data_IF_391863522593
#
_entry.id   IF_391863522593
#
_cell.length_a   1.000
_cell.length_b   1.000
_cell.length_c   1.000
_cell.angle_alpha   90.00
_cell.angle_beta   90.00
_cell.angle_gamma   90.00
#
_symmetry.space_group_name_H-M   'P 1'
#
loop_
_entity.id
_entity.type
_entity.pdbx_description
1 polymer ?
#
# COMPACT_ATOMS: atom_id res chain seq x y z
N UNK A 1 -9.66 -4.39 -26.50
CA UNK A 1 -8.71 -3.38 -26.36
C UNK A 1 -9.14 -1.91 -26.73
N UNK A 2 -10.02 -1.89 -27.57
CA UNK A 2 -10.40 -0.34 -28.48
C UNK A 2 -11.26 0.16 -27.20
N UNK A 3 -11.98 -0.71 -26.00
CA UNK A 3 -12.76 0.04 -24.92
C UNK A 3 -12.38 0.70 -24.13
N UNK A 4 -11.42 0.11 -23.82
CA UNK A 4 -10.17 0.35 -22.43
C UNK A 4 -9.70 1.36 -23.23
N UNK A 5 -9.04 1.97 -24.47
CA UNK A 5 -8.11 2.39 -24.80
C UNK A 5 -8.82 3.55 -24.64
N UNK A 6 -9.81 3.75 -25.81
CA UNK A 6 -11.02 4.78 -25.40
C UNK A 6 -11.19 5.77 -24.05
N UNK A 7 -11.71 4.81 -23.25
CA UNK A 7 -11.88 5.46 -22.19
C UNK A 7 -10.91 6.14 -21.42
N UNK A 8 -9.18 5.36 -21.44
CA UNK A 8 -8.34 6.39 -21.19
C UNK A 8 -8.19 7.82 -21.60
N UNK A 9 -8.51 7.79 -23.18
CA UNK A 9 -8.11 8.87 -23.96
C UNK A 9 -9.34 10.25 -23.20
N UNK A 10 -10.60 9.20 -23.34
CA UNK A 10 -11.55 10.52 -22.43
C UNK A 10 -11.06 11.11 -21.16
N UNK A 11 -10.43 10.11 -19.98
CA UNK A 11 -9.68 10.17 -18.92
C UNK A 11 -8.83 11.65 -19.14
N UNK A 12 -7.69 11.09 -19.93
CA UNK A 12 -6.69 12.41 -20.70
C UNK A 12 -7.04 13.62 -21.06
N UNK A 13 -8.56 13.50 -21.62
CA UNK A 13 -9.01 14.46 -22.98
C UNK A 13 -9.82 15.15 -21.82
N UNK A 14 -10.31 15.23 -20.70
CA UNK A 14 -11.07 15.76 -19.43
C UNK A 14 -10.70 16.66 -18.89
N UNK A 15 -9.50 17.16 -19.12
CA UNK A 15 -8.54 18.41 -18.79
C UNK A 15 -7.90 19.08 -19.64
N UNK A 16 -8.17 20.68 -19.88
CA UNK A 16 -7.05 21.60 -19.30
C UNK A 16 -6.87 22.15 -18.55
N UNK A 17 -6.87 21.34 -17.01
CA UNK A 17 -6.41 21.53 -15.67
C UNK A 17 -5.83 20.64 -14.31
N UNK A 18 -6.05 19.38 -15.49
CA UNK A 18 -5.60 17.94 -14.36
C UNK A 18 -4.93 16.91 -15.02
N UNK A 19 -4.89 16.50 -16.19
CA UNK A 19 -3.46 15.35 -16.80
C UNK A 19 -2.72 15.39 -16.46
N UNK A 20 -2.01 16.64 -16.28
CA UNK A 20 -0.20 16.98 -15.84
C UNK A 20 -0.07 16.44 -14.22
N UNK A 21 -1.44 15.73 -13.79
CA UNK A 21 -1.14 15.64 -12.23
C UNK A 21 -1.00 14.07 -12.21
N UNK A 22 -1.26 13.25 -12.68
CA UNK A 22 -1.68 11.91 -13.19
C UNK A 22 -0.36 10.80 -13.00
N UNK A 23 0.42 10.38 -11.62
CA UNK A 23 1.73 10.09 -12.05
C UNK A 23 1.23 8.50 -12.05
N UNK A 24 0.61 8.06 -11.71
CA UNK A 24 0.55 6.71 -11.42
C UNK A 24 -0.97 6.21 -11.92
N UNK A 25 -1.34 4.91 -12.42
CA UNK A 25 -1.79 3.88 -12.36
C UNK A 25 -1.97 2.63 -11.53
N UNK A 26 -2.91 1.75 -11.08
CA UNK A 26 -2.89 0.28 -10.07
C UNK A 26 -3.79 -0.23 -11.49
N UNK A 27 -3.60 -1.53 -12.11
CA UNK A 27 -3.99 -2.42 -12.57
C UNK A 27 -3.78 -3.60 -12.11
N UNK A 28 -4.83 -4.59 -12.31
CA UNK A 28 -4.03 -6.01 -12.45
C UNK A 28 -3.32 -6.52 -13.04
N UNK A 29 -3.03 -7.91 -13.05
CA UNK A 29 -1.85 -8.68 -13.77
C UNK A 29 -2.76 -9.22 -15.20
N UNK A 30 -2.72 -7.66 -16.03
CA UNK A 30 -3.46 -7.45 -17.34
C UNK A 30 -2.32 -7.13 -18.17
N UNK A 31 -1.79 -8.11 -18.57
CA UNK A 31 -1.24 -7.47 -20.27
C UNK A 31 -1.73 -6.14 -20.80
N UNK A 32 -3.62 -6.52 -21.34
CA UNK A 32 -3.96 -5.73 -22.41
C UNK A 32 -4.44 -4.43 -21.94
N UNK A 33 -4.16 -4.00 -20.21
CA UNK A 33 -4.88 -2.98 -19.58
C UNK A 33 -3.01 -2.07 -19.68
N UNK A 34 -1.77 -3.11 -19.31
CA UNK A 34 -0.84 -2.46 -19.30
C UNK A 34 -0.32 -1.48 -21.01
N UNK A 35 -0.76 -2.45 -21.96
CA UNK A 35 -0.63 -1.96 -23.36
C UNK A 35 -1.22 -0.60 -23.69
N UNK A 36 -2.92 -0.77 -23.28
CA UNK A 36 -3.49 0.61 -23.54
C UNK A 36 -3.24 1.76 -22.56
N UNK A 37 -2.77 1.79 -21.55
CA UNK A 37 -2.18 2.85 -20.46
C UNK A 37 -0.84 3.58 -21.24
N UNK A 38 0.35 2.46 -21.89
CA UNK A 38 1.39 2.81 -22.30
C UNK A 38 1.11 3.56 -23.73
N UNK A 39 0.15 3.19 -24.00
CA UNK A 39 -0.50 3.27 -25.82
C UNK A 39 -0.98 4.70 -25.88
N UNK A 40 -1.35 5.28 -24.21
CA UNK A 40 -2.33 6.43 -24.25
C UNK A 40 -1.36 7.69 -23.15
N UNK A 41 -0.51 7.14 -22.56
CA UNK A 41 -0.08 7.96 -21.38
C UNK A 41 1.11 7.68 -21.73
N UNK A 42 2.42 7.36 -22.29
CA UNK A 42 3.16 6.45 -22.82
C UNK A 42 4.30 6.34 -21.57
N UNK A 43 5.44 6.99 -21.13
CA UNK A 43 5.90 6.92 -20.13
C UNK A 43 5.93 8.06 -18.85
N UNK A 44 4.88 8.78 -19.12
CA UNK A 44 4.61 9.56 -18.34
C UNK A 44 3.63 9.25 -16.88
N UNK A 45 2.75 7.94 -17.26
CA UNK A 45 2.80 7.49 -15.95
C UNK A 45 2.74 6.09 -16.10
N UNK A 46 3.08 6.32 -14.48
CA UNK A 46 3.43 4.80 -13.68
C UNK A 46 2.44 3.58 -14.15
N UNK A 47 2.78 2.37 -14.07
CA UNK A 47 1.81 1.29 -14.07
C UNK A 47 2.63 0.56 -12.65
N UNK A 48 1.75 0.25 -11.86
CA UNK A 48 1.77 -0.27 -10.72
C UNK A 48 1.01 -1.99 -10.95
N UNK A 49 1.15 -3.24 -11.01
CA UNK A 49 0.21 -4.29 -9.97
C UNK A 49 -0.42 -4.13 -8.97
N UNK A 50 -1.50 -4.36 -8.92
CA UNK A 50 -2.41 -4.54 -7.44
C UNK A 50 -1.60 -5.87 -6.94
N UNK A 51 -1.13 -5.53 -5.50
CA UNK A 51 -0.64 -6.43 -4.82
C UNK A 51 -1.48 -7.33 -4.32
N UNK A 52 -2.72 -7.31 -3.42
CA UNK A 52 -3.84 -7.70 -3.52
C UNK A 52 -3.62 -9.46 -4.99
N UNK A 53 -3.95 -8.57 -6.31
CA UNK A 53 -4.13 -9.69 -7.16
C UNK A 53 -2.62 -10.45 -7.28
N UNK A 54 -1.86 -9.94 -7.46
CA UNK A 54 -0.69 -10.87 -7.09
C UNK A 54 -0.39 -11.25 -6.23
N UNK A 55 -0.54 -10.99 -4.99
CA UNK A 55 -0.28 -12.06 -3.97
C UNK A 55 -1.42 -13.18 -3.62
N UNK A 56 -2.66 -12.58 -4.30
CA UNK A 56 -3.75 -14.23 -4.61
C UNK A 56 -3.01 -14.81 -5.78
N UNK A 57 -3.11 -14.87 -6.66
CA UNK A 57 -2.47 -15.13 -7.79
C UNK A 57 -0.97 -15.96 -7.68
N UNK A 58 -0.16 -15.93 -6.78
CA UNK A 58 0.64 -16.98 -6.22
C UNK A 58 0.04 -17.83 -5.24
N UNK A 59 -1.07 -17.09 -4.41
CA UNK A 59 -1.41 -18.10 -3.53
C UNK A 59 -2.54 -19.72 -4.07
N UNK A 60 -2.89 -19.08 -5.01
CA UNK A 60 -3.65 -19.95 -6.43
C UNK A 60 -3.01 -20.80 -6.72
N UNK A 61 -1.33 -20.38 -7.64
CA UNK A 61 -0.57 -21.03 -8.21
C UNK A 61 0.04 -22.32 -7.03
N UNK A 62 0.70 -21.81 -6.17
CA UNK A 62 1.11 -22.57 -5.26
C UNK A 62 0.10 -23.73 -4.87
N UNK A 63 -0.95 -23.31 -4.33
CA UNK A 63 -1.63 -24.62 -4.30
C UNK A 63 -2.26 -25.55 -5.33
N UNK A 64 -2.59 -25.39 -6.26
CA UNK A 64 -2.46 -25.43 -7.47
C UNK A 64 -1.40 -26.95 -7.74
N UNK A 65 -0.19 -26.55 -7.67
CA UNK A 65 1.54 -26.41 -8.21
C UNK A 65 2.54 -27.33 -7.59
N UNK A 66 1.69 -27.13 -6.05
CA UNK A 66 3.00 -27.42 -5.03
C UNK A 66 2.31 -28.28 -4.06
N UNK A 67 2.88 -29.77 -4.16
CA UNK A 67 1.84 -31.14 -3.63
C UNK A 67 2.98 -31.98 -3.21
N UNK A 68 3.08 -31.94 -2.14
CA UNK A 68 3.77 -33.09 -0.99
C UNK A 68 3.38 -34.40 -0.48
N UNK A 69 2.15 -35.03 -1.13
CA UNK A 69 1.54 -35.76 -1.01
C UNK A 69 0.61 -35.62 0.29
N UNK A 70 1.19 -34.97 1.57
CA UNK A 70 0.09 -34.46 2.90
C UNK A 70 -0.21 -33.07 3.33
N UNK A 71 -1.47 -33.14 3.84
CA UNK A 71 -2.16 -31.79 4.15
C UNK A 71 -1.28 -31.03 5.11
N UNK A 72 -0.55 -31.79 6.03
CA UNK A 72 0.21 -30.54 6.76
C UNK A 72 1.58 -30.18 6.23
N UNK A 73 2.23 -31.11 5.59
CA UNK A 73 3.82 -30.65 4.71
C UNK A 73 3.58 -29.61 3.26
N UNK A 74 2.16 -30.05 2.71
CA UNK A 74 1.36 -28.73 1.81
C UNK A 74 1.38 -27.56 2.39
N UNK A 75 0.51 -27.54 3.48
CA UNK A 75 0.15 -26.03 4.53
C UNK A 75 1.51 -25.68 5.26
N UNK A 76 2.83 -26.29 5.49
CA UNK A 76 3.63 -25.74 5.66
C UNK A 76 4.66 -25.36 4.74
N UNK A 77 5.20 -25.88 3.33
CA UNK A 77 5.93 -25.03 2.26
C UNK A 77 5.09 -24.38 1.58
N UNK A 78 3.56 -24.15 2.00
CA UNK A 78 2.59 -22.92 1.33
C UNK A 78 3.19 -21.41 2.18
N UNK A 79 3.04 -21.88 3.27
CA UNK A 79 3.06 -20.83 4.27
C UNK A 79 4.88 -20.11 4.39
N UNK A 80 5.68 -21.14 3.69
CA UNK A 80 7.09 -20.84 3.84
C UNK A 80 7.25 -20.09 2.56
N UNK A 81 6.63 -20.24 1.47
CA UNK A 81 6.90 -19.53 -0.21
C UNK A 81 5.75 -18.47 0.00
N UNK A 82 4.79 -18.51 0.57
CA UNK A 82 4.15 -17.09 0.93
C UNK A 82 4.71 -16.02 1.98
N UNK A 83 5.24 -16.21 2.75
CA UNK A 83 5.92 -15.81 3.67
C UNK A 83 7.27 -14.91 3.33
N UNK A 84 8.45 -15.82 2.09
CA UNK A 84 9.27 -15.24 0.93
C UNK A 84 8.67 -14.10 0.06
N UNK A 85 7.72 -14.97 -0.75
CA UNK A 85 7.13 -14.19 -1.85
C UNK A 85 6.32 -12.50 -1.14
N UNK A 86 6.06 -12.46 0.11
CA UNK A 86 5.56 -11.03 1.05
C UNK A 86 6.94 -10.64 1.45
N UNK A 87 8.05 -10.88 1.74
CA UNK A 87 9.11 -10.47 1.86
C UNK A 87 9.40 -9.52 0.66
N UNK A 88 9.60 -10.27 -0.38
CA UNK A 88 9.67 -9.53 -1.76
C UNK A 88 9.29 -8.40 -2.09
N UNK A 89 7.58 -8.59 -1.91
CA UNK A 89 6.74 -7.52 -2.09
C UNK A 89 7.59 -5.89 -1.88
N UNK A 90 7.59 -6.24 -0.60
CA UNK A 90 7.67 -4.99 0.37
C UNK A 90 9.59 -4.51 0.64
N UNK A 91 10.39 -5.22 0.03
CA UNK A 91 12.00 -5.41 -0.18
C UNK A 91 12.23 -4.16 -0.73
N UNK A 92 12.79 -2.65 0.34
CA UNK A 92 13.00 -1.33 -0.54
C UNK A 92 14.28 -1.03 -1.41
N UNK A 93 15.17 -2.28 -0.40
CA UNK A 93 16.76 -2.48 -1.46
C UNK A 93 16.68 -2.97 -2.67
N UNK A 94 17.53 -2.46 -3.99
CA UNK A 94 17.26 -3.05 -5.19
C UNK A 94 17.95 -4.20 -4.95
N UNK A 95 18.89 -4.33 -3.98
CA UNK A 95 20.19 -5.02 -3.73
C UNK A 95 19.40 -6.29 -3.10
N UNK A 96 18.89 -5.96 -1.68
CA UNK A 96 18.68 -6.81 -1.41
C UNK A 96 17.09 -7.35 -1.84
N UNK A 97 16.58 -7.11 -2.34
CA UNK A 97 15.55 -7.66 -3.49
C UNK A 97 16.33 -8.81 -4.66
N UNK A 98 17.17 -8.66 -5.13
CA UNK A 98 17.90 -9.33 -6.05
C UNK A 98 18.66 -10.92 -5.02
N UNK A 99 18.90 -10.28 -4.33
CA UNK A 99 19.41 -11.56 -2.72
C UNK A 99 17.97 -12.18 -2.55
N UNK A 100 17.16 -11.20 -2.00
CA UNK A 100 15.98 -12.80 -1.86
C UNK A 100 15.14 -13.49 -2.46
N UNK A 101 15.39 -12.81 -4.20
CA UNK A 101 14.80 -13.28 -5.00
C UNK A 101 15.59 -14.38 -5.62
N UNK A 102 16.66 -14.77 -5.71
CA UNK A 102 18.10 -15.70 -6.07
C UNK A 102 18.08 -16.78 -4.74
N UNK A 103 17.59 -16.15 -3.58
CA UNK A 103 17.47 -16.98 -2.50
C UNK A 103 16.05 -18.09 -2.38
N UNK A 104 15.05 -17.18 -2.87
CA UNK A 104 13.86 -17.91 -3.06
C UNK A 104 13.64 -18.77 -4.41
N UNK A 105 14.45 -18.53 -5.57
CA UNK A 105 14.58 -19.63 -6.34
C UNK A 105 15.26 -20.36 -6.13
N UNK A 106 16.60 -20.26 -5.26
CA UNK A 106 17.24 -21.69 -5.00
C UNK A 106 16.17 -22.82 -4.00
N UNK A 107 15.83 -22.01 -2.95
CA UNK A 107 15.40 -22.85 -2.21
C UNK A 107 14.00 -23.44 -2.54
N UNK A 108 13.36 -23.46 -3.69
CA UNK A 108 11.90 -23.34 -4.20
C UNK A 108 12.02 -24.25 -5.43
N UNK A 109 13.14 -24.24 -5.62
CA UNK A 109 13.66 -24.74 -7.18
C UNK A 109 13.26 -26.13 -7.58
N UNK A 110 12.53 -26.83 -6.76
CA UNK A 110 11.96 -28.36 -6.48
C UNK A 110 10.13 -28.30 -6.74
N UNK A 111 9.88 -27.22 -7.03
CA UNK A 111 8.62 -26.89 -7.19
C UNK A 111 9.04 -26.14 -8.66
N UNK A 112 9.31 -26.75 -9.53
CA UNK A 112 9.55 -26.61 -11.39
C UNK A 112 8.42 -25.71 -11.99
N UNK A 113 7.62 -26.92 -11.64
CA UNK A 113 6.01 -25.71 -12.41
C UNK A 113 5.96 -24.69 -11.80
N UNK A 114 5.49 -24.29 -10.57
CA UNK A 114 5.25 -23.11 -10.15
C UNK A 114 6.46 -22.50 -10.12
N UNK A 115 8.03 -22.21 -10.25
CA UNK A 115 8.93 -21.69 -10.67
C UNK A 115 8.71 -21.54 -12.49
N UNK A 116 8.56 -22.57 -13.04
CA UNK A 116 8.03 -21.89 -14.40
C UNK A 116 7.18 -20.60 -14.52
N UNK A 117 6.07 -20.84 -13.96
CA UNK A 117 4.94 -19.57 -13.87
C UNK A 117 4.86 -18.62 -13.67
N UNK A 118 5.72 -18.32 -12.26
CA UNK A 118 6.45 -17.57 -11.75
C UNK A 118 6.89 -16.63 -12.48
N UNK A 119 8.16 -17.13 -13.05
CA UNK A 119 9.15 -16.68 -13.58
C UNK A 119 8.71 -16.05 -15.37
N UNK A 120 7.57 -16.39 -15.83
CA UNK A 120 7.12 -16.51 -16.55
C UNK A 120 5.98 -15.25 -16.67
N UNK A 121 5.42 -15.20 -15.65
CA UNK A 121 4.36 -14.11 -15.61
C UNK A 121 4.69 -12.47 -14.62
N UNK A 122 5.36 -13.15 -13.75
CA UNK A 122 5.78 -12.19 -12.82
C UNK A 122 7.40 -11.44 -13.11
N UNK A 123 8.82 -12.48 -13.41
CA UNK A 123 9.58 -11.68 -13.61
C UNK A 123 9.92 -11.18 -15.01
N UNK A 124 9.88 -11.98 -15.87
CA UNK A 124 10.17 -11.73 -17.89
C UNK A 124 9.76 -10.41 -17.91
N UNK A 125 10.58 -9.79 -19.11
CA UNK A 125 10.37 -8.26 -19.21
C UNK A 125 10.43 -7.45 -18.43
N UNK A 126 11.42 -7.90 -16.96
CA UNK A 126 11.09 -6.53 -15.55
C UNK A 126 9.46 -6.63 -15.57
N UNK A 127 9.14 -7.53 -15.48
CA UNK A 127 7.18 -7.36 -14.67
C UNK A 127 7.30 -7.27 -13.26
N UNK A 128 9.07 -7.49 -12.79
CA UNK A 128 8.75 -7.39 -11.03
C UNK A 128 8.90 -6.16 -10.73
N UNK A 129 9.08 -5.20 -11.48
CA UNK A 129 9.09 -4.10 -11.77
C UNK A 129 8.33 -3.44 -11.16
N UNK A 130 6.79 -3.67 -11.38
CA UNK A 130 5.54 -3.39 -11.48
C UNK A 130 4.94 -3.80 -10.15
N UNK A 131 5.90 -4.41 -9.26
CA UNK A 131 4.95 -4.96 -8.23
C UNK A 131 5.86 -4.90 -6.71
N UNK A 132 6.67 -4.77 -7.08
CA UNK A 132 8.29 -4.56 -5.98
C UNK A 132 8.37 -3.18 -5.43
N UNK A 133 8.32 -3.24 -4.04
CA UNK A 133 9.18 -2.29 -3.70
C UNK A 133 9.89 -0.92 -4.38
N UNK A 134 10.92 -1.84 -3.97
CA UNK A 134 12.18 -1.93 -4.37
C UNK A 134 12.10 -0.49 -6.15
N UNK A 135 11.67 -1.01 -6.65
CA UNK A 135 11.21 -0.40 -7.87
C UNK A 135 10.05 0.87 -7.75
N UNK A 136 9.33 0.90 -7.03
CA UNK A 136 8.04 1.43 -6.55
C UNK A 136 8.23 2.20 -5.35
N UNK A 137 9.08 3.59 -5.01
CA UNK A 137 9.31 3.95 -3.80
C UNK A 137 8.07 4.72 -3.21
N UNK A 138 7.53 5.50 -3.92
CA UNK A 138 6.34 6.41 -3.92
C UNK A 138 4.90 5.63 -3.27
N UNK A 139 4.89 4.63 -2.98
CA UNK A 139 3.32 4.13 -3.40
C UNK A 139 2.77 3.58 -1.78
N UNK A 140 3.55 3.15 -0.77
CA UNK A 140 2.96 2.12 0.15
C UNK A 140 2.38 2.76 0.85
N UNK A 141 2.04 4.42 1.63
CA UNK A 141 1.43 4.32 2.25
C UNK A 141 -0.12 3.64 2.41
N UNK A 142 -0.66 3.93 1.47
CA UNK A 142 -2.03 3.19 1.41
C UNK A 142 -2.66 1.79 0.43
N UNK A 143 -1.80 1.61 -0.25
CA UNK A 143 -1.54 0.00 -0.89
C UNK A 143 -1.76 -1.37 -0.02
N UNK A 144 -2.07 -1.32 1.05
CA UNK A 144 -2.17 -2.91 1.59
C UNK A 144 -2.56 -3.68 0.99
N UNK A 145 -2.70 -4.55 0.96
CA UNK A 145 -3.05 -6.32 0.63
C UNK A 145 -4.80 -5.80 1.03
N UNK A 146 -5.60 -4.54 1.73
CA UNK A 146 -6.76 -4.51 2.06
C UNK A 146 -7.44 -4.95 0.69
N UNK A 147 -8.64 -5.12 1.11
CA UNK A 147 -9.98 -5.66 -0.06
C UNK A 147 -10.33 -4.22 -0.63
N UNK A 148 -9.92 -2.78 -0.67
CA UNK A 148 -10.97 -2.09 -0.93
C UNK A 148 -11.48 -1.85 -2.17
N UNK A 149 -11.08 -2.49 -3.43
CA UNK A 149 -11.53 -2.22 -4.40
C UNK A 149 -12.68 -3.59 -4.47
N UNK A 150 -12.23 -4.77 -4.05
CA UNK A 150 -13.34 -5.57 -4.13
C UNK A 150 -14.44 -5.54 -2.99
N UNK A 151 -14.29 -5.00 -1.84
CA UNK A 151 -15.06 -4.31 -0.90
C UNK A 151 -16.05 -3.69 -1.38
N UNK A 152 -15.57 -2.46 -2.35
CA UNK A 152 -16.30 -1.31 -2.71
C UNK A 152 -17.26 -2.09 -4.09
N UNK A 153 -16.36 -2.91 -4.67
CA UNK A 153 -17.16 -3.65 -6.16
C UNK A 153 -18.22 -4.59 -5.75
N UNK A 154 -18.39 -5.38 -4.07
CA UNK A 154 -19.51 -6.22 -3.37
C UNK A 154 -20.27 -5.18 -3.24
N UNK A 155 -20.12 -3.77 -2.10
CA UNK A 155 -20.66 -3.31 -2.01
C UNK A 155 -21.66 -2.84 -3.25
N UNK A 156 -21.29 -2.56 -4.63
CA UNK A 156 -21.84 -2.09 -5.30
C UNK A 156 -22.49 -3.24 -6.29
N UNK A 157 -21.89 -4.52 -6.25
CA UNK A 157 -23.18 -5.49 -6.79
C UNK A 157 -24.16 -5.95 -5.66
N UNK A 158 -24.08 -5.71 -4.19
CA UNK A 158 -24.62 -6.66 -3.64
C UNK A 158 -26.03 -4.59 -3.39
N UNK A 159 -25.01 -4.48 -2.99
CA UNK A 159 -26.63 -3.07 -2.10
C UNK A 159 -26.64 -2.39 -3.32
N UNK A 160 -26.42 -1.95 -4.56
CA UNK A 160 -26.82 -0.90 -5.40
C UNK A 160 -27.57 -2.31 -6.48
N UNK A 161 -26.66 -2.76 -7.24
CA UNK A 161 -26.90 -3.71 -8.46
C UNK A 161 -28.05 -4.75 -7.88
N UNK A 162 -27.89 -5.01 -6.44
CA UNK A 162 -29.37 -6.47 -6.35
C UNK A 162 -28.40 -7.18 -6.71
N UNK A 163 -27.18 -7.74 -7.33
CA UNK A 163 -26.87 -8.91 -8.53
C UNK A 163 -27.51 -8.82 -9.49
N UNK A 164 -28.36 -8.36 -9.80
CA UNK A 164 -29.25 -8.49 -11.13
C UNK A 164 -27.21 -7.50 -12.28
N UNK A 165 -27.49 -9.01 -13.08
CA UNK A 165 -27.04 -9.02 -14.40
C UNK A 165 -27.07 -7.91 -15.55
N UNK A 166 -28.07 -7.56 -15.63
CA UNK A 166 -28.95 -6.86 -16.87
C UNK A 166 -29.79 -5.98 -16.38
N UNK A 167 -28.88 -4.75 -16.44
CA UNK A 167 -29.71 -3.18 -16.19
C UNK A 167 -29.54 -2.72 -17.82
N UNK A 168 -30.99 -1.91 -18.43
CA UNK A 168 -30.60 -1.31 -19.19
C UNK A 168 -29.56 -0.19 -19.01
N UNK A 169 -28.63 0.73 -20.09
CA UNK A 169 -28.06 1.31 -19.56
C UNK A 169 -28.31 2.98 -18.93
N UNK A 170 -29.18 3.27 -19.25
CA UNK A 170 -29.91 4.80 -18.39
C UNK A 170 -30.53 4.23 -17.04
N UNK A 171 -30.89 3.23 -16.64
CA UNK A 171 -31.38 2.44 -15.12
C UNK A 171 -30.14 2.51 -14.15
N UNK A 172 -28.85 1.95 -15.39
CA UNK A 172 -27.16 1.95 -14.33
C UNK A 172 -26.85 3.30 -14.43
N UNK A 173 -26.90 4.14 -15.37
CA UNK A 173 -26.80 5.59 -15.18
C UNK A 173 -26.78 5.62 -13.96
N UNK A 174 -28.34 5.93 -13.85
CA UNK A 174 -29.37 6.54 -12.94
C UNK A 174 -28.88 6.11 -11.83
N UNK A 175 -28.25 4.65 -11.47
CA UNK A 175 -28.20 4.33 -9.96
C UNK A 175 -26.75 4.82 -9.91
N UNK A 176 -25.80 4.97 -10.58
CA UNK A 176 -24.26 5.42 -10.29
C UNK A 176 -24.66 6.67 -10.20
N UNK A 177 -25.32 7.52 -10.78
CA UNK A 177 -25.43 9.07 -10.59
C UNK A 177 -26.16 9.84 -9.47
N UNK A 178 -27.28 8.82 -9.08
CA UNK A 178 -28.18 9.57 -8.22
C UNK A 178 -28.35 8.75 -6.76
N UNK A 179 -27.98 7.18 -6.65
CA UNK A 179 -27.62 6.70 -5.28
C UNK A 179 -26.58 6.29 -5.25
N UNK A 180 -25.42 6.28 -6.40
CA UNK A 180 -24.22 5.56 -5.49
C UNK A 180 -23.62 6.88 -4.98
N UNK A 181 -23.43 8.23 -5.81
CA UNK A 181 -22.82 9.33 -5.85
C UNK A 181 -23.14 10.31 -5.22
N UNK A 182 -24.79 9.95 -4.34
CA UNK A 182 -25.19 10.69 -3.57
C UNK A 182 -24.57 10.09 -1.99
N UNK A 183 -24.76 8.81 -2.08
CA UNK A 183 -24.18 8.09 -0.50
C UNK A 183 -22.45 8.48 -0.62
N UNK A 184 -22.21 8.36 -1.60
CA UNK A 184 -20.54 8.73 -1.70
C UNK A 184 -20.01 9.88 -1.11
N UNK A 185 -20.78 11.03 -1.68
CA UNK A 185 -20.76 12.57 -1.15
C UNK A 185 -21.36 12.57 0.22
N UNK A 186 -22.46 11.87 0.91
CA UNK A 186 -22.93 12.10 2.25
C UNK A 186 -21.34 11.30 2.89
N UNK A 187 -21.18 9.81 2.86
CA UNK A 187 -19.80 9.16 3.36
C UNK A 187 -18.79 10.07 3.45
N UNK A 188 -18.70 10.80 2.82
CA UNK A 188 -17.15 11.54 2.61
C UNK A 188 -17.29 13.30 3.66
N UNK A 189 -18.57 13.02 3.97
CA UNK A 189 -19.13 14.50 4.74
C UNK A 189 -19.25 14.06 6.05
N UNK A 190 -19.68 12.59 6.48
CA UNK A 190 -19.46 12.04 7.39
C UNK A 190 -18.33 11.70 8.43
N UNK A 191 -17.48 11.29 7.16
CA UNK A 191 -15.88 11.02 7.31
C UNK A 191 -15.43 12.19 7.75
N UNK A 192 -15.50 13.35 7.44
CA UNK A 192 -14.95 14.41 7.40
C UNK A 192 -15.21 15.42 8.96
N UNK A 193 -16.53 14.53 9.43
CA UNK A 193 -16.51 14.94 10.48
C UNK A 193 -16.21 13.99 11.55
N UNK A 194 -15.86 13.09 11.26
CA UNK A 194 -15.59 11.64 12.11
C UNK A 194 -16.88 10.83 12.64
N UNK A 195 -17.81 10.98 11.67
CA UNK A 195 -19.17 10.27 12.40
C UNK A 195 -19.19 8.77 11.26
N UNK A 196 -19.20 7.78 12.14
CA UNK A 196 -19.26 6.17 11.78
C UNK A 196 -18.17 5.67 11.77
N UNK A 197 -18.27 4.49 10.47
CA UNK A 197 -16.80 3.84 10.82
C UNK A 197 -15.44 4.38 10.67
N UNK A 198 -14.59 4.35 11.56
CA UNK A 198 -13.56 4.71 11.86
C UNK A 198 -12.85 4.35 10.64
N UNK A 199 -11.49 4.78 9.76
CA UNK A 199 -10.85 4.06 8.59
C UNK A 199 -10.08 3.24 9.21
N UNK A 200 -9.68 2.35 7.98
CA UNK A 200 -8.70 1.30 9.16
C UNK A 200 -7.11 2.26 9.41
N UNK A 201 -6.72 3.11 8.12
CA UNK A 201 -5.99 4.20 8.80
C UNK A 201 -6.22 5.31 10.19
N UNK A 202 -7.09 6.16 10.48
CA UNK A 202 -7.27 6.38 11.40
C UNK A 202 -7.12 5.54 12.62
N UNK A 203 -7.82 4.39 12.79
CA UNK A 203 -7.75 3.18 13.83
C UNK A 203 -6.50 2.60 13.84
N UNK A 204 -4.99 2.73 12.80
CA UNK A 204 -3.78 2.18 13.23
C UNK A 204 -3.06 3.57 13.44
N UNK A 205 -3.65 4.97 13.26
CA UNK A 205 -2.86 5.97 13.66
C UNK A 205 -3.05 6.05 15.49
N UNK A 206 -4.82 5.94 15.89
CA UNK A 206 -5.00 5.46 17.33
C UNK A 206 -4.60 4.36 17.79
N UNK A 207 -4.14 2.91 17.38
CA UNK A 207 -3.61 2.14 17.91
C UNK A 207 -1.63 2.42 18.07
N UNK A 208 -1.29 3.54 17.27
CA UNK A 208 0.14 3.97 17.32
C UNK A 208 -0.25 5.27 18.76
N UNK A 209 -1.17 6.15 19.15
CA UNK A 209 -0.83 7.00 19.61
C UNK A 209 -1.20 6.50 21.26
N UNK A 210 -1.93 5.11 21.11
CA UNK A 210 -1.85 4.64 22.57
C UNK A 210 -1.07 3.84 22.90
N UNK A 211 -0.14 2.94 21.87
CA UNK A 211 0.98 2.81 22.03
C UNK A 211 2.09 3.59 22.71
N UNK A 212 1.87 4.73 22.38
CA UNK A 212 3.17 5.82 22.73
C UNK A 212 2.59 6.04 24.04
N UNK A 213 1.28 6.10 24.35
CA UNK A 213 0.72 6.89 25.29
C UNK A 213 0.93 5.46 27.05
N UNK A 214 0.94 4.68 26.37
CA UNK A 214 1.69 3.64 27.49
C UNK A 214 2.93 3.53 28.04
N UNK A 215 3.59 4.45 27.54
CA UNK A 215 4.75 4.62 27.83
C UNK A 215 4.69 5.83 29.35
N UNK A 216 5.11 5.65 30.70
CA UNK A 216 4.73 6.36 31.54
C UNK A 216 5.76 7.56 31.34
N UNK A 217 5.39 8.78 32.03
CA UNK A 217 6.42 9.82 32.09
C UNK A 217 7.66 9.87 32.09
N UNK A 218 7.74 8.86 33.73
CA UNK A 218 8.97 8.63 34.26
C UNK A 218 10.13 8.35 33.65
N UNK A 219 9.53 7.26 32.62
CA UNK A 219 10.63 6.66 30.98
C UNK A 219 10.70 7.77 30.08
N UNK A 220 9.55 8.41 30.15
CA UNK A 220 10.53 9.67 28.49
C UNK A 220 11.27 10.15 28.29
N UNK A 221 11.76 10.87 29.43
CA UNK A 221 13.14 11.64 29.97
C UNK A 221 14.16 10.56 29.25
N UNK A 222 14.35 9.86 29.67
CA UNK A 222 15.57 8.66 29.43
C UNK A 222 14.82 8.15 27.96
N UNK A 223 14.17 8.04 27.33
CA UNK A 223 14.20 7.47 26.25
C UNK A 223 14.00 8.21 25.25
N UNK A 224 13.91 9.96 25.45
CA UNK A 224 13.55 10.71 23.74
C UNK A 224 14.96 11.47 24.49
N UNK A 225 15.79 11.96 23.74
CA UNK A 225 16.73 12.74 23.73
C UNK A 225 17.08 14.01 22.15
N UNK A 226 16.71 15.36 22.78
CA UNK A 226 17.03 16.18 21.48
C UNK A 226 18.57 16.51 21.70
N UNK A 227 18.74 16.60 20.35
CA UNK A 227 19.68 16.79 19.33
C UNK A 227 20.37 17.71 18.85
N UNK A 228 21.10 18.15 18.24
CA UNK A 228 21.22 18.81 17.19
C UNK A 228 22.61 18.21 15.83
N UNK A 229 22.13 18.16 15.07
CA UNK A 229 22.98 17.76 13.92
C UNK A 229 22.93 19.01 12.67
N UNK A 230 24.26 19.42 12.53
CA UNK A 230 24.17 20.52 11.18
C UNK A 230 23.37 22.38 11.60
N UNK A 231 22.68 22.16 13.24
CA UNK A 231 21.67 23.17 13.36
C UNK A 231 20.68 23.21 13.17
N UNK A 232 20.22 21.50 12.90
CA UNK A 232 18.92 21.02 12.81
C UNK A 232 18.79 20.31 14.24
N UNK A 233 17.19 20.60 14.59
CA UNK A 233 16.48 19.48 15.74
C UNK A 233 16.75 18.56 15.28
N UNK A 234 17.39 17.41 15.74
CA UNK A 234 16.95 15.99 15.87
C UNK A 234 16.61 15.06 16.77
N UNK A 235 15.58 13.95 17.04
CA UNK A 235 15.35 13.51 18.08
C UNK A 235 15.65 11.74 18.22
N UNK A 236 16.68 11.50 19.44
CA UNK A 236 17.33 10.24 19.26
C UNK A 236 15.63 9.41 20.35
N UNK A 237 15.23 8.35 19.71
CA UNK A 237 14.10 7.66 20.70
C UNK A 237 14.70 5.90 21.14
N UNK A 238 15.38 5.93 22.44
CA UNK A 238 15.58 4.70 22.39
C UNK A 238 14.10 3.55 23.01
N UNK A 239 14.43 2.41 22.36
CA UNK A 239 13.45 1.04 23.17
C UNK A 239 13.77 0.90 24.32
N UNK A 240 13.00 0.82 25.17
CA UNK A 240 12.68 -0.12 26.20
C UNK A 240 13.23 -1.38 26.45
N UNK A 241 12.36 -2.11 25.44
CA UNK A 241 11.98 -3.67 25.51
C UNK A 241 13.53 -4.29 24.30
N UNK A 242 14.55 -3.75 23.87
CA UNK A 242 15.14 -3.82 22.73
C UNK A 242 16.35 -2.46 22.53
N UNK A 243 17.16 -3.17 22.04
CA UNK A 243 18.73 -2.49 22.07
C UNK A 243 18.75 -1.22 21.26
N UNK A 244 17.64 -1.72 20.22
CA UNK A 244 17.35 -0.35 19.02
C UNK A 244 17.15 1.14 19.29
N UNK A 245 17.25 2.00 19.05
CA UNK A 245 17.65 3.52 19.08
C UNK A 245 17.04 4.21 17.69
N UNK A 246 16.02 4.64 17.53
CA UNK A 246 15.30 5.38 16.31
C UNK A 246 15.48 6.87 16.11
N UNK A 247 16.42 7.48 15.22
CA UNK A 247 16.66 8.65 14.68
C UNK A 247 15.11 9.63 14.08
N UNK A 248 15.05 10.69 14.70
CA UNK A 248 14.11 11.45 13.64
C UNK A 248 14.53 12.98 13.38
N UNK A 249 14.26 13.38 12.34
CA UNK A 249 14.53 14.54 11.63
C UNK A 249 13.48 15.06 11.86
N UNK A 250 14.05 16.86 12.70
CA UNK A 250 13.05 17.65 11.90
C UNK A 250 13.32 19.09 11.23
N UNK A 251 12.48 19.29 10.26
CA UNK A 251 12.55 20.51 9.62
C UNK A 251 11.54 21.65 9.76
N UNK A 252 11.73 22.98 10.11
CA UNK A 252 11.09 23.85 10.94
C UNK A 252 10.03 23.83 11.90
N UNK A 253 10.66 22.57 12.67
CA UNK A 253 9.47 22.34 13.86
C UNK A 253 8.82 20.74 13.63
N UNK A 254 8.68 20.80 12.27
CA UNK A 254 7.86 19.58 11.53
C UNK A 254 8.93 17.94 12.31
N UNK A 255 8.46 17.26 12.69
CA UNK A 255 9.35 15.80 12.48
C UNK A 255 8.77 15.39 10.75
N UNK A 256 9.79 15.13 9.94
CA UNK A 256 9.81 14.88 8.65
C UNK A 256 9.87 13.54 8.55
N UNK A 257 11.20 12.53 9.10
CA UNK A 257 11.93 10.81 8.95
C UNK A 257 11.67 10.79 10.35
N UNK A 258 11.75 9.51 10.34
CA UNK A 258 12.01 8.18 11.00
C UNK A 258 12.88 7.50 10.59
N UNK A 259 13.81 6.62 11.23
CA UNK A 259 14.53 5.77 10.68
C UNK A 259 13.44 4.15 10.76
N UNK A 260 12.75 4.11 11.75
CA UNK A 260 11.48 3.04 12.11
C UNK A 260 11.12 1.83 10.42
N UNK A 261 11.28 0.84 10.84
CA UNK A 261 10.86 -0.07 9.52
C UNK A 261 9.47 0.62 9.52
N UNK A 262 8.24 1.06 10.53
CA UNK A 262 6.94 1.49 10.20
C UNK A 262 7.04 2.51 9.46
N UNK A 263 8.14 3.71 9.74
CA UNK A 263 7.75 4.85 9.06
C UNK A 263 8.56 4.70 7.36
N UNK A 264 9.54 3.88 7.86
CA UNK A 264 10.00 3.67 6.15
C UNK A 264 9.38 3.07 5.15
N UNK A 265 8.20 2.05 5.86
CA UNK A 265 7.35 1.19 5.23
C UNK A 265 6.12 2.33 4.42
N UNK A 266 5.81 2.74 5.92
CA UNK A 266 4.64 3.17 5.00
C UNK A 266 4.19 5.19 5.30
N UNK A 267 5.64 5.33 5.45
CA UNK A 267 5.73 6.68 5.14
C UNK A 267 4.80 7.29 5.81
N UNK A 268 4.26 7.59 7.08
CA UNK A 268 3.59 7.80 7.74
C UNK A 268 3.81 7.51 9.43
N UNK A 269 2.96 8.68 10.39
CA UNK A 269 3.38 9.12 11.71
C UNK A 269 3.75 7.92 11.83
N UNK A 270 4.69 7.58 12.61
CA UNK A 270 4.82 5.99 13.63
C UNK A 270 5.02 6.63 14.64
N UNK A 271 4.75 5.64 15.89
CA UNK A 271 4.90 5.71 17.75
C UNK A 271 5.80 6.20 18.00
N UNK A 272 7.12 6.08 17.68
CA UNK A 272 8.35 7.58 17.92
C UNK A 272 8.24 8.86 17.64
N UNK A 273 7.05 9.17 16.78
CA UNK A 273 7.12 10.95 16.28
C UNK A 273 5.91 11.02 16.71
N UNK A 274 5.07 10.20 18.11
CA UNK A 274 3.95 10.51 18.90
C UNK A 274 4.68 10.75 20.10
N UNK A 275 5.50 9.55 20.33
CA UNK A 275 6.98 9.89 21.82
C UNK A 275 7.30 11.50 21.70
N UNK A 276 8.11 11.67 20.82
CA UNK A 276 8.78 13.30 20.34
C UNK A 276 7.73 14.22 20.66
N UNK A 277 6.56 13.78 20.20
CA UNK A 277 5.27 14.74 20.28
C UNK A 277 5.30 15.05 22.15
N UNK A 278 4.63 13.87 22.58
CA UNK A 278 4.56 14.28 24.36
C UNK A 278 5.75 14.64 24.81
N UNK A 279 7.14 14.36 24.32
CA UNK A 279 8.09 14.54 24.99
C UNK A 279 8.42 16.53 25.20
N UNK A 280 8.01 16.85 23.49
CA UNK A 280 8.18 18.02 23.22
C UNK A 280 6.79 18.86 22.12
N UNK A 281 6.30 19.22 22.87
CA UNK A 281 4.88 19.50 22.62
C UNK A 281 4.77 20.76 21.10
N UNK A 282 6.21 21.69 20.72
CA UNK A 282 6.65 22.20 20.06
C UNK A 282 6.81 21.92 18.99
N UNK A 283 7.01 20.34 18.57
CA UNK A 283 7.29 19.89 17.88
C UNK A 283 5.79 19.34 17.08
N UNK A 284 5.91 19.66 15.53
CA UNK A 284 4.15 19.08 14.85
C UNK A 284 4.46 17.80 14.10
N UNK A 285 3.70 17.04 14.97
CA UNK A 285 3.16 15.65 14.31
C UNK A 285 3.27 15.48 12.71
N UNK A 286 4.13 14.90 11.64
CA UNK A 286 3.42 14.92 10.70
C UNK A 286 2.45 14.56 10.12
N UNK A 287 1.52 15.44 9.80
CA UNK A 287 -0.15 14.81 9.35
C UNK A 287 0.43 15.36 7.28
N UNK A 288 0.31 14.24 7.09
CA UNK A 288 0.27 14.35 5.53
C UNK A 288 -1.34 15.46 5.04
N UNK A 289 -0.67 16.89 5.21
CA UNK A 289 -1.97 17.63 5.51
C UNK A 289 -3.10 16.96 4.59
N UNK A 290 -4.01 17.20 5.25
CA UNK A 290 -5.28 17.55 4.85
C UNK A 290 -5.08 18.61 3.81
N UNK A 291 -4.50 18.96 2.04
CA UNK A 291 -5.25 19.72 1.31
C UNK A 291 -7.00 19.16 1.23
N UNK A 292 -7.74 19.99 2.11
CA UNK A 292 -8.85 20.51 2.24
C UNK A 292 -8.96 22.13 1.78
N UNK A 293 -9.85 22.57 0.64
CA UNK A 293 -9.56 23.72 0.56
C UNK A 293 -10.66 24.12 2.19
#
# INVERSE_FOLDING_TARGET
MILITRFLRFIKDLGPDQPSCLKKITIDVSAAEHTAITGVFDSVVSIQRCLFHVSRGWMDQIRKKVKLGSVSANNAVHRSMIAALKSLIWEISTQMFAQKLLHFQQEFSVHADFMAHFTQKYLIDDKFMHWSAAYQPQIFTNMGMNNNIENWHNQLKTSYLQRKRNRRLDRLIFILVDDVHTDFMHNTARMAVNIGRTSSETREARKRIIAAEEINELPLEFMVQKVYIDEKACYIVKSLTTEAVYNISTEQGMMTVCNCINFQRNKSVCKHMYLVYRFNKSCMVYSQGRLSP
#
